data_IF_523830000469
#
_entry.id   IF_523830000469
#
_cell.length_a   1.000
_cell.length_b   1.000
_cell.length_c   1.000
_cell.angle_alpha   90.00
_cell.angle_beta   90.00
_cell.angle_gamma   90.00
#
_symmetry.space_group_name_H-M   'P 1'
#
loop_
_entity.id
_entity.type
_entity.pdbx_description
1 polymer ?
#
# COMPACT_ATOMS: atom_id res chain seq x y z
N UNK A 1 -23.38 -8.28 -13.50
CA UNK A 1 -21.91 -6.80 -13.65
C UNK A 1 -20.86 -7.46 -14.12
N UNK A 2 -20.87 -6.85 -14.92
CA UNK A 2 -19.09 -7.24 -15.55
C UNK A 2 -18.02 -6.79 -14.49
N UNK A 3 -16.59 -7.36 -14.75
CA UNK A 3 -15.41 -7.48 -14.16
C UNK A 3 -15.34 -5.45 -14.21
N UNK A 4 -15.39 -5.21 -15.29
CA UNK A 4 -15.45 -3.14 -15.66
C UNK A 4 -16.46 -2.71 -14.72
N UNK A 5 -17.59 -2.88 -14.53
CA UNK A 5 -18.30 -2.54 -14.07
C UNK A 5 -18.31 -2.46 -12.52
N UNK A 6 -17.46 -3.72 -11.85
CA UNK A 6 -17.16 -3.60 -10.61
C UNK A 6 -15.78 -2.67 -10.00
N UNK A 7 -15.11 -3.00 -11.27
CA UNK A 7 -14.03 -2.13 -10.89
C UNK A 7 -14.47 -0.36 -10.62
N UNK A 8 -15.34 -0.19 -12.20
CA UNK A 8 -15.83 1.72 -11.87
C UNK A 8 -16.10 1.74 -10.53
N UNK A 9 -17.17 0.94 -10.20
CA UNK A 9 -18.13 1.27 -9.20
C UNK A 9 -17.35 1.44 -8.22
N UNK A 10 -15.81 0.52 -7.46
CA UNK A 10 -15.46 0.63 -6.23
C UNK A 10 -14.35 1.77 -6.58
N UNK A 11 -13.75 1.97 -7.78
CA UNK A 11 -13.04 3.61 -7.80
C UNK A 11 -14.48 4.41 -7.53
N UNK A 12 -15.19 4.64 -7.88
CA UNK A 12 -16.10 5.88 -7.83
C UNK A 12 -16.38 5.97 -6.03
N UNK A 13 -16.29 4.90 -5.19
CA UNK A 13 -16.86 4.29 -3.80
C UNK A 13 -15.45 5.35 -3.11
N UNK A 14 -14.44 4.66 -3.83
CA UNK A 14 -12.94 5.39 -3.20
C UNK A 14 -12.77 6.78 -3.26
N UNK A 15 -12.65 7.69 -4.09
CA UNK A 15 -12.92 8.79 -4.92
C UNK A 15 -13.86 9.69 -3.87
N UNK A 16 -15.27 9.26 -3.30
CA UNK A 16 -15.70 9.96 -2.65
C UNK A 16 -15.11 10.01 -1.36
N UNK A 17 -14.39 8.97 -0.75
CA UNK A 17 -13.88 8.84 -0.17
C UNK A 17 -12.58 9.23 0.21
N UNK A 18 -12.22 10.28 -0.82
CA UNK A 18 -11.36 11.35 -0.78
C UNK A 18 -9.89 10.69 -1.24
N UNK A 19 -9.79 8.92 -1.61
CA UNK A 19 -8.62 8.92 -1.94
C UNK A 19 -8.27 9.14 -3.60
N UNK A 20 -6.95 9.02 -4.12
CA UNK A 20 -6.82 8.97 -5.12
C UNK A 20 -5.79 7.75 -5.81
N UNK A 21 -6.62 7.28 -7.27
CA UNK A 21 -5.13 5.88 -7.55
C UNK A 21 -4.60 5.99 -7.98
N UNK A 22 -3.40 5.85 -7.40
CA UNK A 22 -1.74 6.01 -8.29
C UNK A 22 -1.58 4.60 -9.01
N UNK A 23 -1.15 5.13 -10.23
CA UNK A 23 -0.77 4.07 -10.98
C UNK A 23 0.51 4.22 -11.01
N UNK A 24 2.11 3.25 -10.69
CA UNK A 24 3.55 2.77 -10.36
C UNK A 24 3.80 1.98 -11.40
N UNK A 25 4.73 1.83 -12.21
CA UNK A 25 5.24 0.73 -12.68
C UNK A 25 6.25 -0.01 -11.62
N UNK A 26 6.18 -1.28 -11.43
CA UNK A 26 6.87 -1.81 -10.40
C UNK A 26 7.36 -3.12 -11.41
N UNK A 27 8.62 -3.58 -11.04
CA UNK A 27 9.94 -4.65 -11.13
C UNK A 27 8.83 -5.88 -11.19
N UNK A 28 8.98 -6.74 -12.20
CA UNK A 28 8.73 -7.97 -12.34
C UNK A 28 8.96 -9.17 -10.67
N UNK A 29 7.73 -9.25 -10.27
CA UNK A 29 7.63 -9.79 -8.72
C UNK A 29 7.86 -11.67 -8.75
N UNK A 30 7.68 -11.82 -9.98
CA UNK A 30 7.93 -13.27 -10.34
C UNK A 30 9.15 -13.73 -10.44
N UNK A 31 10.38 -12.70 -10.55
CA UNK A 31 11.74 -12.85 -10.50
C UNK A 31 12.22 -12.84 -9.33
N UNK A 32 13.96 -14.06 -8.98
CA UNK A 32 14.21 -14.04 -8.05
C UNK A 32 14.92 -13.06 -7.13
N UNK A 33 14.82 -12.32 -8.65
CA UNK A 33 15.67 -10.71 -8.38
C UNK A 33 15.07 -9.82 -7.20
N UNK A 34 13.74 -9.87 -7.53
CA UNK A 34 13.03 -9.13 -7.04
C UNK A 34 12.24 -9.59 -5.32
N UNK A 35 12.83 -11.04 -5.22
CA UNK A 35 12.37 -11.79 -4.07
C UNK A 35 13.43 -11.61 -3.46
N UNK A 36 14.89 -11.42 -3.61
CA UNK A 36 16.07 -10.91 -2.77
C UNK A 36 16.20 -9.54 -2.53
N UNK A 37 16.00 -8.57 -3.71
CA UNK A 37 15.41 -7.22 -3.19
C UNK A 37 14.76 -7.04 -2.33
N UNK A 38 13.55 -7.33 -2.35
CA UNK A 38 12.49 -7.29 -1.55
C UNK A 38 12.66 -7.97 0.29
N UNK A 39 13.46 -8.61 -0.08
CA UNK A 39 14.16 -9.39 1.59
C UNK A 39 14.87 -8.26 1.98
N UNK A 40 16.03 -7.76 1.29
CA UNK A 40 16.95 -6.66 1.79
C UNK A 40 16.72 -5.52 1.99
N UNK A 41 15.40 -5.22 1.20
CA UNK A 41 14.59 -4.07 1.44
C UNK A 41 13.83 -4.22 3.20
N UNK A 42 13.39 -5.36 3.08
CA UNK A 42 12.51 -5.55 4.19
C UNK A 42 13.73 -5.67 5.57
N UNK A 43 14.47 -6.58 5.43
CA UNK A 43 15.50 -6.76 6.95
C UNK A 43 16.20 -5.06 7.00
N UNK A 44 16.64 -4.38 5.83
CA UNK A 44 16.86 -2.55 6.20
C UNK A 44 15.81 -1.87 7.05
N UNK A 45 14.64 -1.86 6.30
CA UNK A 45 13.53 -1.76 7.20
C UNK A 45 13.24 -1.72 8.75
N UNK A 46 13.42 -3.13 9.09
CA UNK A 46 13.47 -3.81 10.05
C UNK A 46 14.57 -3.62 10.93
N UNK A 47 15.19 -3.41 10.59
CA UNK A 47 16.79 -2.23 11.79
C UNK A 47 16.78 -1.66 11.82
N UNK A 48 16.40 -0.46 10.55
CA UNK A 48 16.07 0.84 11.19
C UNK A 48 15.30 0.47 12.47
N UNK A 49 16.15 1.21 13.66
CA UNK A 49 15.21 1.44 15.00
C UNK A 49 14.07 1.85 14.94
N UNK A 50 12.90 1.20 16.05
CA UNK A 50 11.72 1.95 16.21
C UNK A 50 11.64 3.44 16.76
N UNK A 51 13.14 4.22 16.48
CA UNK A 51 12.43 5.44 17.15
C UNK A 51 12.30 6.38 15.98
N UNK A 52 10.82 6.13 16.61
CA UNK A 52 9.63 6.38 17.30
C UNK A 52 9.03 7.58 16.59
N UNK A 53 9.56 8.80 16.21
CA UNK A 53 8.69 9.90 15.56
C UNK A 53 7.64 9.46 14.39
N UNK A 54 8.01 8.90 13.43
CA UNK A 54 7.81 8.85 12.30
C UNK A 54 6.51 7.61 12.00
N UNK A 55 6.99 6.33 13.18
CA UNK A 55 6.13 5.06 13.00
C UNK A 55 5.29 5.53 14.00
N UNK A 56 5.37 6.37 14.87
CA UNK A 56 4.11 6.48 16.27
C UNK A 56 3.32 8.09 15.85
N UNK A 57 4.20 8.87 14.66
CA UNK A 57 3.27 9.50 14.19
C UNK A 57 2.15 9.05 13.22
N UNK A 58 2.23 8.31 12.26
CA UNK A 58 1.26 7.65 11.19
C UNK A 58 0.67 6.53 12.23
N UNK A 59 0.93 6.16 13.29
CA UNK A 59 0.03 4.93 14.41
C UNK A 59 -0.96 6.00 14.79
N UNK A 60 -0.46 7.30 15.17
CA UNK A 60 -1.56 8.26 16.09
C UNK A 60 -2.93 8.96 15.06
N UNK A 61 -2.10 8.34 13.77
CA UNK A 61 -3.69 8.95 12.52
C UNK A 61 -4.38 8.14 12.67
N UNK A 62 -5.75 8.32 12.90
CA UNK A 62 -6.80 7.49 13.33
C UNK A 62 -7.29 7.38 11.43
N UNK A 63 -6.93 6.09 11.02
CA UNK A 63 -7.20 5.95 9.60
C UNK A 63 -8.33 5.10 9.86
N UNK A 64 -10.17 5.46 9.86
CA UNK A 64 -10.35 4.49 9.76
C UNK A 64 -11.12 4.05 8.27
N UNK A 65 -10.22 2.78 8.20
CA UNK A 65 -10.41 1.89 7.22
C UNK A 65 -12.19 1.28 7.17
N UNK A 66 -13.03 2.01 6.64
CA UNK A 66 -14.64 0.69 6.71
C UNK A 66 -13.81 -0.44 6.66
N UNK A 67 -14.21 -1.15 7.52
CA UNK A 67 -14.10 -2.61 6.83
C UNK A 67 -15.02 -2.76 6.09
N UNK A 68 -14.90 -3.20 4.84
CA UNK A 68 -15.48 -3.33 3.64
C UNK A 68 -16.55 -4.89 4.15
#
# INVERSE_FOLDING_TARGET
MTVRERVGEYRRRMRERGLCPVQIWVPDVRTKAFAAEAHRQSALAAGVDESGDAQAFIEAIPAHWDEE
#
